data_IF_791422439993
#
_entry.id   IF_791422439993
#
_cell.length_a   1.000
_cell.length_b   1.000
_cell.length_c   1.000
_cell.angle_alpha   90.00
_cell.angle_beta   90.00
_cell.angle_gamma   90.00
#
_symmetry.space_group_name_H-M   'P 1'
#
loop_
_entity.id
_entity.type
_entity.pdbx_description
1 polymer ?
#
# COMPACT_ATOMS: atom_id res chain seq x y z
N UNK A 1 -67.12 -39.62 8.15
CA UNK A 1 -66.91 -38.22 9.15
C UNK A 1 -67.35 -37.33 7.62
N UNK A 2 -67.80 -37.06 6.94
CA UNK A 2 -68.03 -35.87 5.69
C UNK A 2 -67.66 -34.37 5.96
N UNK A 3 -67.53 -33.68 5.28
CA UNK A 3 -67.90 -32.25 4.74
C UNK A 3 -66.72 -31.54 4.69
N UNK A 4 -66.31 -31.08 3.28
CA UNK A 4 -66.66 -30.42 2.36
C UNK A 4 -66.97 -28.76 2.08
N UNK A 5 -66.29 -28.19 1.04
CA UNK A 5 -66.81 -27.21 0.66
C UNK A 5 -66.42 -25.67 0.65
N UNK A 6 -65.22 -25.61 -0.07
CA UNK A 6 -66.06 -24.22 -1.24
C UNK A 6 -65.61 -22.98 -0.46
N UNK A 7 -64.56 -22.02 -1.09
CA UNK A 7 -64.68 -20.69 -2.38
C UNK A 7 -65.45 -19.46 -1.43
N UNK A 8 -64.74 -18.27 -1.73
CA UNK A 8 -65.02 -17.28 -2.47
C UNK A 8 -63.72 -16.39 -2.68
N UNK A 9 -63.35 -15.87 -3.30
CA UNK A 9 -63.53 -14.94 -4.70
C UNK A 9 -63.50 -13.49 -4.46
N UNK A 10 -62.57 -12.97 -5.08
CA UNK A 10 -63.04 -11.57 -5.75
C UNK A 10 -62.43 -9.97 -5.01
N UNK A 11 -61.54 -9.30 -5.96
CA UNK A 11 -61.18 -7.92 -6.56
C UNK A 11 -60.88 -7.07 -5.07
N UNK A 12 -60.05 -6.38 -6.07
CA UNK A 12 -59.99 -5.02 -6.40
C UNK A 12 -58.65 -4.24 -7.26
N UNK A 13 -58.34 -4.61 -8.38
CA UNK A 13 -57.41 -3.43 -8.88
C UNK A 13 -57.20 -2.04 -8.45
N UNK A 14 -56.07 -1.30 -8.38
CA UNK A 14 -55.60 -0.01 -8.81
C UNK A 14 -54.16 0.55 -8.60
N UNK A 15 -54.30 1.28 -9.39
CA UNK A 15 -52.97 2.12 -9.62
C UNK A 15 -51.59 1.73 -9.63
N UNK A 16 -51.23 2.17 -11.31
CA UNK A 16 -50.07 2.50 -11.34
C UNK A 16 -48.95 3.49 -11.07
N UNK A 17 -47.74 3.09 -11.07
CA UNK A 17 -46.60 4.26 -10.70
C UNK A 17 -45.54 3.72 -11.45
N UNK A 18 -45.03 4.01 -12.60
CA UNK A 18 -43.26 3.81 -13.28
C UNK A 18 -42.87 4.16 -12.63
N UNK A 19 -42.11 3.74 -11.50
CA UNK A 19 -40.49 4.81 -11.22
C UNK A 19 -40.05 4.18 -12.26
N UNK A 20 -39.41 5.00 -12.82
CA UNK A 20 -38.01 5.39 -13.31
C UNK A 20 -37.52 5.32 -12.05
N UNK A 21 -36.19 4.08 -12.46
CA UNK A 21 -34.97 3.78 -11.94
C UNK A 21 -34.06 4.18 -12.76
N UNK A 22 -33.68 5.65 -12.12
CA UNK A 22 -32.55 6.17 -12.66
C UNK A 22 -31.31 5.30 -11.65
N UNK A 23 -30.75 4.34 -12.51
CA UNK A 23 -29.97 3.75 -11.64
C UNK A 23 -28.36 4.61 -12.13
N UNK A 24 -28.25 5.67 -11.01
CA UNK A 24 -26.58 6.32 -11.48
C UNK A 24 -25.11 5.29 -11.03
N UNK A 25 -24.58 5.11 -12.41
CA UNK A 25 -23.19 4.35 -12.01
C UNK A 25 -22.44 4.47 -11.19
N UNK A 26 -22.24 2.65 -10.42
CA UNK A 26 -21.66 2.94 -9.63
C UNK A 26 -20.29 2.69 -9.97
N UNK A 27 -19.46 4.08 -10.03
CA UNK A 27 -17.95 3.87 -9.82
C UNK A 27 -17.80 3.45 -8.20
N UNK A 28 -16.82 2.48 -8.18
CA UNK A 28 -16.53 1.67 -7.23
C UNK A 28 -15.85 3.29 -5.93
N UNK A 29 -16.57 3.29 -4.75
CA UNK A 29 -15.67 3.64 -4.03
C UNK A 29 -16.55 2.79 -2.55
N UNK A 30 -15.90 2.80 -1.65
CA UNK A 30 -16.25 1.98 0.15
C UNK A 30 -17.66 2.70 0.19
N UNK A 31 -18.89 1.54 0.58
CA UNK A 31 -20.06 2.26 0.97
C UNK A 31 -19.68 3.03 2.43
N UNK A 32 -20.95 4.08 2.29
CA UNK A 32 -20.73 5.34 2.68
C UNK A 32 -21.60 4.66 4.52
N UNK A 33 -21.13 4.34 5.18
CA UNK A 33 -21.33 3.85 5.98
C UNK A 33 -23.06 5.24 6.68
N UNK A 34 -23.99 4.39 7.98
CA UNK A 34 -24.89 5.39 8.30
C UNK A 34 -23.88 6.05 9.66
N UNK A 35 -23.79 6.84 9.91
CA UNK A 35 -23.25 7.99 10.98
C UNK A 35 -24.25 8.17 12.13
N UNK A 36 -23.79 7.75 13.51
CA UNK A 36 -24.32 8.14 14.15
C UNK A 36 -24.37 9.55 15.30
N UNK A 37 -25.24 10.48 15.11
CA UNK A 37 -25.80 12.01 15.43
C UNK A 37 -24.58 12.29 16.20
N UNK A 38 -24.27 10.99 16.92
CA UNK A 38 -23.07 11.44 18.90
C UNK A 38 -21.70 12.09 18.18
N UNK A 39 -21.60 12.64 18.61
CA UNK A 39 -20.16 13.26 18.16
C UNK A 39 -19.36 13.47 20.06
N UNK A 40 -18.01 13.02 19.64
CA UNK A 40 -17.59 12.89 21.72
C UNK A 40 -17.08 14.10 21.29
N UNK A 41 -16.31 14.39 20.80
CA UNK A 41 -15.48 16.02 20.48
C UNK A 41 -14.57 15.84 18.80
N UNK A 42 -13.97 17.12 18.97
CA UNK A 42 -12.85 16.81 17.52
C UNK A 42 -11.29 17.43 17.76
N UNK A 43 -10.62 17.17 16.65
CA UNK A 43 -9.43 17.49 16.69
C UNK A 43 -8.72 17.44 15.50
N UNK A 44 -8.13 18.98 15.58
CA UNK A 44 -7.30 20.06 14.52
C UNK A 44 -6.40 19.47 14.44
N UNK A 45 -5.58 18.61 13.29
CA UNK A 45 -4.05 18.11 13.18
C UNK A 45 -3.87 18.54 11.68
N UNK A 46 -2.26 18.59 11.89
CA UNK A 46 -1.77 19.06 10.77
C UNK A 46 -2.03 17.26 9.89
N UNK A 47 -2.12 16.90 8.39
CA UNK A 47 -2.15 15.62 8.14
C UNK A 47 -0.69 15.60 7.48
N UNK A 48 -0.31 14.79 7.34
CA UNK A 48 1.28 14.03 7.44
C UNK A 48 1.41 13.87 5.72
N UNK A 49 0.61 13.32 5.12
CA UNK A 49 0.60 13.31 4.19
C UNK A 49 0.31 14.49 2.89
N UNK A 50 -0.82 15.74 2.75
CA UNK A 50 -1.43 16.82 2.45
C UNK A 50 -0.69 17.52 3.06
N UNK A 51 -0.18 17.43 4.28
CA UNK A 51 -0.04 19.26 4.81
C UNK A 51 -0.55 20.04 5.42
N UNK A 52 -1.60 19.63 5.05
CA UNK A 52 -3.01 20.54 5.26
C UNK A 52 -3.50 20.14 6.93
N UNK A 53 -4.39 21.34 7.14
CA UNK A 53 -4.71 21.30 8.38
C UNK A 53 -6.68 21.10 8.64
N UNK A 54 -6.60 19.24 8.80
CA UNK A 54 -7.72 18.97 8.83
C UNK A 54 -8.24 18.63 9.89
N UNK A 55 -9.38 18.62 10.18
CA UNK A 55 -10.82 18.26 11.53
C UNK A 55 -11.08 17.15 11.55
N UNK A 56 -10.86 16.24 12.36
CA UNK A 56 -11.52 14.64 12.61
C UNK A 56 -12.71 15.10 13.58
N UNK A 57 -13.79 14.52 13.56
CA UNK A 57 -14.67 14.32 14.57
C UNK A 57 -14.65 12.73 15.04
N UNK A 58 -14.83 12.34 16.18
CA UNK A 58 -14.71 11.62 17.21
C UNK A 58 -16.09 11.33 17.30
N UNK A 59 -17.37 9.96 16.19
CA UNK A 59 -18.65 9.72 16.14
C UNK A 59 -18.63 8.61 16.62
N UNK A 60 -20.02 8.45 17.09
CA UNK A 60 -20.70 7.34 17.91
C UNK A 60 -19.99 6.98 19.44
N UNK A 61 -19.46 5.84 19.58
CA UNK A 61 -19.55 5.25 21.20
C UNK A 61 -18.26 5.52 21.45
N UNK A 62 -17.13 6.68 20.94
CA UNK A 62 -15.90 6.56 21.47
C UNK A 62 -16.00 7.41 23.38
N UNK A 63 -15.06 6.34 24.21
CA UNK A 63 -14.63 7.40 25.31
C UNK A 63 -14.23 8.60 25.10
N UNK A 64 -14.23 9.47 26.13
CA UNK A 64 -13.26 10.52 26.32
C UNK A 64 -11.55 10.59 26.13
N UNK A 65 -11.46 9.16 26.79
CA UNK A 65 -10.16 8.93 26.92
C UNK A 65 -9.36 8.20 25.89
N UNK A 66 -10.41 7.45 25.07
CA UNK A 66 -9.83 7.03 23.93
C UNK A 66 -9.53 7.94 22.47
N UNK A 67 -10.59 8.90 22.81
CA UNK A 67 -10.52 10.12 21.64
C UNK A 67 -9.73 10.99 22.16
N UNK A 68 -8.90 11.42 22.67
CA UNK A 68 -8.07 12.26 23.80
C UNK A 68 -6.61 11.29 23.02
N UNK A 69 -6.32 10.28 23.39
CA UNK A 69 -5.54 9.50 23.07
C UNK A 69 -5.07 9.40 21.57
N UNK A 70 -5.85 9.30 20.67
CA UNK A 70 -6.06 9.28 19.26
C UNK A 70 -5.68 10.68 18.57
N UNK A 71 -5.97 12.35 19.10
CA UNK A 71 -6.05 12.98 19.20
C UNK A 71 -4.56 13.87 19.24
N UNK A 72 -4.29 13.12 20.75
CA UNK A 72 -2.69 13.56 20.81
C UNK A 72 -1.53 12.89 20.10
N UNK A 73 -1.69 10.91 19.67
CA UNK A 73 -1.04 10.56 18.67
C UNK A 73 -0.90 11.53 17.25
N UNK A 74 -1.88 12.52 16.81
CA UNK A 74 -2.05 13.34 15.90
C UNK A 74 -1.67 14.32 15.63
N UNK A 75 -0.78 14.52 17.24
CA UNK A 75 0.17 16.11 17.60
C UNK A 75 -1.10 16.94 17.74
N UNK A 76 -2.29 16.51 18.23
CA UNK A 76 -2.94 17.58 18.18
C UNK A 76 -3.60 17.54 20.24
N UNK A 77 -4.63 18.52 20.18
CA UNK A 77 -5.64 18.30 21.97
C UNK A 77 -7.07 17.86 21.35
N UNK A 78 -7.50 17.94 21.58
CA UNK A 78 -9.40 17.15 21.82
C UNK A 78 -9.87 18.63 22.17
N UNK A 79 -10.81 18.97 21.70
CA UNK A 79 -12.64 19.58 22.02
C UNK A 79 -13.33 18.64 21.89
N UNK A 80 -13.99 18.31 23.35
CA UNK A 80 -14.75 17.48 23.83
C UNK A 80 -16.04 18.51 23.26
N UNK A 81 -17.14 17.47 23.30
CA UNK A 81 -18.52 18.11 22.87
C UNK A 81 -18.70 18.68 21.62
N UNK A 82 -17.55 18.89 20.85
CA UNK A 82 -17.60 20.33 19.52
C UNK A 82 -17.24 19.19 18.53
N UNK A 83 -18.45 19.30 17.49
CA UNK A 83 -18.19 18.71 15.86
C UNK A 83 -16.64 19.93 15.25
N UNK A 84 -16.21 19.72 14.50
CA UNK A 84 -15.49 19.97 13.20
C UNK A 84 -17.24 20.65 12.77
N UNK A 85 -15.93 22.18 11.70
CA UNK A 85 -17.14 23.31 11.37
C UNK A 85 -16.35 23.68 9.75
N UNK A 86 -15.33 22.87 8.93
CA UNK A 86 -15.14 23.57 7.82
C UNK A 86 -15.99 23.61 7.02
N UNK A 87 -16.83 24.49 6.61
CA UNK A 87 -18.07 25.31 5.71
C UNK A 87 -17.50 23.87 4.37
N UNK A 88 -18.94 23.67 3.51
CA UNK A 88 -18.97 22.88 2.75
C UNK A 88 -18.67 23.16 1.11
N UNK A 89 -18.37 24.96 1.43
CA UNK A 89 -17.81 25.52 -0.11
C UNK A 89 -16.10 25.76 0.32
N UNK A 90 -15.74 25.47 1.53
CA UNK A 90 -14.18 24.94 1.86
C UNK A 90 -14.06 24.00 1.86
N UNK A 91 -14.53 23.33 2.17
CA UNK A 91 -13.89 21.49 2.04
C UNK A 91 -14.54 20.75 0.61
N UNK A 92 -13.39 19.86 0.52
CA UNK A 92 -13.76 18.85 -0.91
C UNK A 92 -15.03 17.95 -0.31
N UNK A 93 -14.86 17.75 1.09
CA UNK A 93 -15.30 16.29 1.32
C UNK A 93 -15.27 16.10 2.79
N UNK A 94 -15.86 14.83 3.14
CA UNK A 94 -15.67 13.99 4.44
C UNK A 94 -14.98 12.91 4.50
N UNK A 95 -14.34 12.46 4.81
CA UNK A 95 -13.55 11.04 4.88
C UNK A 95 -14.18 10.02 5.66
N UNK A 96 -15.03 9.04 5.63
CA UNK A 96 -15.42 8.58 6.92
C UNK A 96 -14.54 7.12 7.41
N UNK A 97 -14.16 7.04 8.63
CA UNK A 97 -13.50 5.72 8.65
C UNK A 97 -14.25 5.10 9.68
N UNK A 98 -14.30 3.69 9.42
CA UNK A 98 -15.31 2.66 10.46
C UNK A 98 -13.96 2.19 11.29
N UNK A 99 -13.93 2.20 12.79
CA UNK A 99 -12.83 2.10 13.64
C UNK A 99 -13.45 1.03 14.38
N UNK A 100 -14.57 1.00 14.84
CA UNK A 100 -15.03 -0.50 15.09
C UNK A 100 -16.83 -0.61 15.38
N UNK A 101 -16.93 -1.11 14.32
CA UNK A 101 -18.35 -1.48 13.82
C UNK A 101 -19.46 -2.05 14.83
N UNK A 102 -18.63 -2.83 15.12
CA UNK A 102 -19.56 -3.74 16.41
C UNK A 102 -20.52 -2.62 17.49
N UNK A 103 -19.07 -1.55 17.76
CA UNK A 103 -19.23 -0.98 18.84
C UNK A 103 -19.65 0.84 18.71
N UNK A 104 -20.12 1.00 17.18
CA UNK A 104 -20.51 2.34 16.61
C UNK A 104 -19.73 3.04 16.73
N UNK A 105 -18.72 3.15 16.73
CA UNK A 105 -17.56 3.88 16.91
C UNK A 105 -16.73 4.21 15.41
N UNK A 106 -16.78 5.57 15.28
CA UNK A 106 -16.34 6.05 13.46
C UNK A 106 -15.49 7.54 13.95
N UNK A 107 -14.52 7.74 12.77
CA UNK A 107 -14.13 9.25 12.55
C UNK A 107 -14.61 9.75 11.28
N UNK A 108 -14.70 11.04 11.44
CA UNK A 108 -14.96 11.72 9.99
C UNK A 108 -14.25 12.55 10.05
N UNK A 109 -12.83 12.99 9.16
CA UNK A 109 -12.15 14.22 8.35
C UNK A 109 -12.75 14.58 7.73
N UNK A 110 -12.71 16.02 7.90
CA UNK A 110 -13.50 16.92 6.78
C UNK A 110 -11.53 17.37 6.09
N UNK A 111 -12.13 17.07 5.12
CA UNK A 111 -10.64 17.47 4.14
C UNK A 111 -10.75 18.65 3.37
N UNK A 112 -10.10 19.97 3.82
CA UNK A 112 -10.18 21.08 3.34
C UNK A 112 -9.61 21.79 1.78
N UNK A 113 -10.61 22.61 1.17
CA UNK A 113 -9.81 23.21 -0.21
C UNK A 113 -11.08 23.68 -0.73
N UNK A 114 -10.83 24.00 -1.67
CA UNK A 114 -11.82 24.63 -2.82
C UNK A 114 -11.31 24.82 -4.27
N UNK A 115 -10.04 24.09 -4.92
CA UNK A 115 -9.99 23.67 -6.25
C UNK A 115 -10.71 22.01 -6.72
N UNK A 116 -11.35 22.04 -7.23
CA UNK A 116 -11.98 21.06 -8.00
C UNK A 116 -11.38 19.86 -8.57
N UNK A 117 -10.07 20.69 -9.28
CA UNK A 117 -9.43 19.86 -10.01
C UNK A 117 -8.42 18.89 -8.47
N UNK A 118 -8.55 19.19 -7.47
CA UNK A 118 -7.80 18.30 -6.62
C UNK A 118 -9.41 17.00 -5.81
N UNK A 119 -10.02 17.30 -6.40
CA UNK A 119 -11.31 16.22 -5.57
C UNK A 119 -10.50 14.39 -5.58
N UNK A 120 -10.48 14.69 -7.28
CA UNK A 120 -10.09 12.90 -7.48
C UNK A 120 -8.59 12.12 -6.41
N UNK A 121 -7.71 13.54 -6.14
CA UNK A 121 -6.71 13.44 -5.22
C UNK A 121 -7.41 12.80 -4.03
N UNK A 122 -8.38 14.27 -3.29
CA UNK A 122 -8.96 13.81 -1.75
C UNK A 122 -9.99 12.86 -1.89
N UNK A 123 -10.52 12.47 -2.80
CA UNK A 123 -11.13 10.77 -2.76
C UNK A 123 -10.58 9.95 -2.73
N UNK A 124 -8.99 9.58 -3.65
CA UNK A 124 -8.13 8.37 -3.56
C UNK A 124 -7.27 8.57 -2.10
N UNK A 125 -7.13 9.81 -1.28
CA UNK A 125 -6.70 9.69 -0.25
C UNK A 125 -7.37 9.27 1.03
N UNK A 126 -8.89 9.50 0.72
CA UNK A 126 -9.76 8.55 2.15
C UNK A 126 -10.12 7.42 1.47
N UNK A 127 -10.18 7.33 0.27
CA UNK A 127 -10.56 5.35 0.01
C UNK A 127 -9.56 5.04 -0.23
N UNK A 128 -8.62 5.30 -0.59
CA UNK A 128 -7.39 4.16 -0.94
C UNK A 128 -6.34 3.95 0.27
N UNK A 129 -5.63 5.46 0.38
CA UNK A 129 -4.78 5.48 1.48
C UNK A 129 -4.79 5.01 2.75
N UNK A 130 -5.94 6.18 3.26
CA UNK A 130 -7.02 6.14 4.69
C UNK A 130 -7.79 5.09 4.80
N UNK A 131 -8.74 3.98 3.49
CA UNK A 131 -9.13 3.23 3.86
C UNK A 131 -10.38 3.93 4.60
N UNK A 132 -11.09 4.71 3.78
CA UNK A 132 -12.36 5.28 4.54
C UNK A 132 -13.23 5.43 3.27
N UNK A 133 -14.32 5.86 3.76
CA UNK A 133 -15.49 6.41 2.57
C UNK A 133 -15.05 7.72 2.56
N UNK A 134 -15.45 8.20 1.18
CA UNK A 134 -15.55 9.81 0.73
C UNK A 134 -16.86 10.17 0.52
N UNK A 135 -16.97 11.29 1.31
CA UNK A 135 -18.67 12.06 0.90
C UNK A 135 -18.33 13.47 0.60
N UNK A 136 -18.48 13.86 -0.95
CA UNK A 136 -18.44 14.59 -1.53
C UNK A 136 -19.43 16.34 -1.00
N UNK A 137 -18.27 17.30 -0.73
CA UNK A 137 -19.37 18.16 -0.89
C UNK A 137 -19.94 19.28 -2.50
N UNK A 138 -20.26 20.14 -2.26
CA UNK A 138 -20.67 21.03 -3.55
C UNK A 138 -19.21 21.48 -4.41
N UNK A 139 -18.30 21.45 -3.64
CA UNK A 139 -17.21 21.69 -4.35
C UNK A 139 -16.45 20.37 -5.34
N UNK A 140 -17.02 19.49 -5.07
CA UNK A 140 -16.41 18.22 -5.78
C UNK A 140 -17.45 17.46 -6.25
N UNK A 141 -18.94 17.81 -5.98
CA UNK A 141 -20.24 17.44 -6.38
C UNK A 141 -20.52 17.13 -8.13
N UNK A 142 -19.91 18.41 -8.82
CA UNK A 142 -20.19 18.40 -10.00
C UNK A 142 -19.53 18.27 -11.03
N UNK A 143 -18.33 17.59 -10.97
CA UNK A 143 -16.61 17.75 -11.63
C UNK A 143 -16.59 16.48 -12.18
N UNK A 144 -16.95 15.86 -13.32
CA UNK A 144 -16.42 15.00 -13.94
C UNK A 144 -15.11 15.36 -14.81
N UNK A 145 -14.28 15.61 -14.38
CA UNK A 145 -13.22 16.04 -15.10
C UNK A 145 -12.44 14.84 -15.51
N UNK A 146 -12.32 14.38 -16.35
CA UNK A 146 -11.16 13.63 -16.59
C UNK A 146 -10.03 14.03 -15.68
N UNK A 147 -9.54 12.85 -14.87
CA UNK A 147 -8.77 12.61 -14.11
C UNK A 147 -7.44 12.91 -14.87
N UNK A 148 -6.87 13.87 -14.40
CA UNK A 148 -5.20 15.10 -14.90
C UNK A 148 -4.86 13.41 -13.51
N UNK A 149 -3.70 12.79 -14.39
CA UNK A 149 -3.13 11.96 -13.50
C UNK A 149 -1.85 13.45 -12.78
N UNK A 150 -1.96 13.31 -11.53
CA UNK A 150 -1.22 14.01 -10.55
C UNK A 150 -0.13 13.82 -9.39
N UNK A 151 -0.49 11.91 -9.48
CA UNK A 151 1.00 11.15 -8.97
C UNK A 151 1.97 10.92 -10.27
N UNK A 152 2.88 10.97 -9.95
CA UNK A 152 4.01 10.48 -10.96
C UNK A 152 3.88 8.80 -11.55
N UNK A 153 3.53 8.25 -12.49
CA UNK A 153 3.44 7.06 -13.03
C UNK A 153 4.75 5.73 -12.29
N UNK A 154 4.56 4.77 -11.34
CA UNK A 154 5.28 3.87 -10.64
C UNK A 154 6.21 3.64 -11.61
N UNK A 155 7.71 4.28 -11.01
CA UNK A 155 8.52 4.08 -12.05
C UNK A 155 9.39 2.22 -11.64
N UNK A 156 9.18 1.41 -13.04
CA UNK A 156 9.68 0.19 -12.52
C UNK A 156 11.06 -0.07 -12.13
N UNK A 157 11.54 -1.06 -11.36
CA UNK A 157 13.13 -1.69 -10.94
C UNK A 157 13.69 -1.40 -11.94
N UNK A 158 15.04 -0.16 -11.90
CA UNK A 158 15.95 -0.51 -12.39
C UNK A 158 17.33 -1.50 -12.40
N UNK A 159 18.08 -2.15 -12.91
CA UNK A 159 18.95 -3.09 -12.45
C UNK A 159 20.34 -2.37 -12.89
N UNK A 160 20.97 -0.96 -11.90
CA UNK A 160 22.03 0.32 -12.30
C UNK A 160 23.71 -0.69 -11.73
N UNK A 161 24.02 -0.54 -12.75
CA UNK A 161 25.58 -1.21 -12.98
C UNK A 161 26.51 -0.06 -13.21
N UNK A 162 27.06 0.38 -12.16
CA UNK A 162 28.55 1.57 -11.80
C UNK A 162 29.93 0.69 -11.87
N UNK A 163 30.95 1.85 -12.58
CA UNK A 163 32.34 1.68 -11.75
C UNK A 163 32.65 2.04 -10.64
N UNK A 164 33.15 0.98 -9.59
CA UNK A 164 33.21 1.64 -8.27
C UNK A 164 33.81 2.43 -8.15
N UNK A 165 33.78 3.33 -6.96
CA UNK A 165 34.01 4.35 -6.49
C UNK A 165 35.91 4.38 -6.37
N UNK A 166 36.71 5.80 -6.89
CA UNK A 166 37.74 5.58 -6.54
C UNK A 166 38.25 5.16 -4.85
N UNK A 167 39.40 4.20 -4.98
CA UNK A 167 39.60 3.59 -3.41
C UNK A 167 39.31 2.43 -3.47
N UNK A 168 37.46 2.02 -4.10
CA UNK A 168 37.21 1.14 -3.64
C UNK A 168 37.61 0.02 -4.50
N UNK A 169 37.71 -1.76 -3.90
CA UNK A 169 37.73 -2.76 -5.07
C UNK A 169 36.56 -2.68 -5.97
N UNK A 170 37.17 -3.72 -6.99
CA UNK A 170 36.25 -4.39 -8.14
C UNK A 170 34.41 -4.44 -7.80
N UNK A 171 33.74 -4.47 -8.73
CA UNK A 171 32.35 -5.13 -8.03
C UNK A 171 32.24 -6.38 -8.40
N UNK A 172 31.17 -7.25 -7.66
CA UNK A 172 30.89 -8.11 -8.40
C UNK A 172 30.28 -8.31 -9.85
N UNK A 173 29.88 -7.47 -10.46
CA UNK A 173 28.85 -7.18 -11.46
C UNK A 173 30.01 -7.51 -12.89
N UNK A 174 29.69 -7.29 -14.06
CA UNK A 174 29.97 -7.22 -15.47
C UNK A 174 31.44 -6.22 -14.94
N UNK A 175 32.17 -6.67 -15.50
CA UNK A 175 33.50 -5.66 -16.09
C UNK A 175 34.20 -5.19 -14.90
N UNK A 176 33.47 -6.17 -13.85
CA UNK A 176 34.17 -5.37 -12.02
C UNK A 176 33.37 -3.81 -11.47
N UNK A 177 32.21 -3.98 -12.54
CA UNK A 177 31.10 -3.25 -11.67
C UNK A 177 30.19 -3.34 -10.69
N UNK A 178 29.84 -2.52 -10.26
CA UNK A 178 28.43 -2.56 -8.99
C UNK A 178 27.43 -2.48 -9.06
N UNK A 179 26.55 -3.48 -9.16
CA UNK A 179 25.33 -3.45 -10.09
C UNK A 179 24.42 -3.67 -8.33
N UNK A 180 23.37 -2.89 -8.57
CA UNK A 180 22.34 -2.18 -7.55
C UNK A 180 20.90 -1.96 -8.01
N UNK A 181 19.76 -2.82 -7.69
CA UNK A 181 18.59 -2.79 -7.78
C UNK A 181 18.14 -1.39 -7.08
N UNK A 182 17.63 -0.20 -8.32
CA UNK A 182 17.33 0.88 -7.62
C UNK A 182 15.74 0.53 -7.37
N UNK A 183 15.12 -0.08 -6.63
CA UNK A 183 13.96 -0.32 -6.05
C UNK A 183 14.21 -0.49 -4.38
N UNK A 184 13.17 -0.62 -4.08
CA UNK A 184 12.86 -0.81 -2.36
C UNK A 184 13.16 -2.49 -1.59
N UNK A 185 13.32 -3.04 -2.83
CA UNK A 185 13.98 -4.22 -2.85
C UNK A 185 15.34 -4.23 -2.66
N UNK A 186 16.27 -3.12 -3.03
CA UNK A 186 17.53 -3.48 -3.84
C UNK A 186 18.77 -3.10 -2.91
N UNK A 187 19.36 -4.26 -2.79
CA UNK A 187 20.63 -3.89 -2.14
C UNK A 187 22.14 -4.16 -2.82
N UNK A 188 22.70 -3.04 -2.60
CA UNK A 188 24.13 -3.43 -3.24
C UNK A 188 25.05 -3.87 -2.97
N UNK A 189 26.66 -4.11 -2.49
CA UNK A 189 27.45 -5.26 -2.50
C UNK A 189 27.93 -4.80 -0.64
N UNK A 190 28.04 -5.64 -0.36
CA UNK A 190 28.42 -5.75 0.97
C UNK A 190 29.22 -4.70 1.11
N UNK A 191 29.45 -3.89 2.61
CA UNK A 191 30.20 -2.60 2.86
C UNK A 191 30.31 -1.41 1.44
N UNK A 192 29.48 -1.63 1.09
CA UNK A 192 28.82 0.21 0.07
C UNK A 192 27.44 0.29 0.48
N UNK A 193 27.45 1.88 0.02
CA UNK A 193 26.18 2.46 0.66
C UNK A 193 25.63 1.94 -0.30
N UNK A 194 24.02 2.16 -0.71
CA UNK A 194 23.09 1.61 -1.55
C UNK A 194 23.07 3.45 -2.35
N UNK A 195 23.31 4.16 -2.01
CA UNK A 195 22.90 5.96 -2.21
C UNK A 195 23.99 5.85 -3.54
N UNK A 196 25.23 5.31 -3.08
CA UNK A 196 26.20 5.21 -4.53
C UNK A 196 26.17 4.59 -6.05
N UNK A 197 25.55 3.27 -5.40
CA UNK A 197 24.93 2.43 -6.91
C UNK A 197 23.69 2.07 -7.32
N UNK A 198 22.28 2.80 -6.70
CA UNK A 198 21.60 2.87 -6.90
C UNK A 198 20.86 3.97 -6.96
N UNK A 199 19.47 4.16 -7.02
CA UNK A 199 19.02 5.59 -7.04
C UNK A 199 17.76 6.04 -6.30
N UNK A 200 17.89 6.88 -5.14
CA UNK A 200 16.57 6.69 -4.41
C UNK A 200 15.60 7.52 -4.49
N UNK A 201 15.81 8.27 -5.89
CA UNK A 201 14.59 8.73 -5.99
C UNK A 201 13.77 7.95 -6.96
N UNK A 202 14.44 6.95 -7.61
CA UNK A 202 13.23 5.75 -7.88
C UNK A 202 12.66 5.07 -7.05
N UNK A 203 13.56 4.94 -6.38
CA UNK A 203 13.28 4.12 -4.34
C UNK A 203 12.10 5.03 -3.91
N UNK A 204 12.05 6.25 -3.89
CA UNK A 204 10.84 7.19 -3.50
C UNK A 204 9.59 7.04 -4.22
N UNK A 205 9.81 6.73 -5.48
CA UNK A 205 8.53 7.04 -5.91
C UNK A 205 7.79 5.69 -6.13
N UNK A 206 8.60 4.29 -6.05
CA UNK A 206 7.80 3.30 -5.38
C UNK A 206 7.22 2.82 -4.11
N UNK A 207 7.52 3.65 -3.22
CA UNK A 207 7.15 3.52 -1.88
C UNK A 207 7.80 5.35 -1.36
N UNK A 208 6.20 6.41 -1.53
CA UNK A 208 6.43 7.44 -1.01
C UNK A 208 6.46 7.35 0.55
N UNK A 209 7.47 7.97 0.60
CA UNK A 209 7.87 8.09 2.78
C UNK A 209 7.53 9.74 3.26
N UNK A 210 6.98 10.11 4.18
CA UNK A 210 6.98 10.97 4.98
C UNK A 210 7.86 11.22 6.15
N UNK A 211 8.43 12.12 6.20
CA UNK A 211 9.39 12.46 7.47
C UNK A 211 8.33 12.27 8.72
N UNK A 212 8.80 11.69 9.96
CA UNK A 212 8.28 11.25 11.15
C UNK A 212 9.31 11.71 12.47
N UNK A 213 9.27 12.25 13.56
CA UNK A 213 9.86 12.28 14.31
C UNK A 213 10.74 11.00 15.16
N UNK A 214 11.60 10.78 15.30
CA UNK A 214 12.34 9.68 16.17
C UNK A 214 11.73 9.09 17.23
N UNK A 215 12.04 8.36 17.85
CA UNK A 215 11.45 7.66 19.19
C UNK A 215 12.04 8.99 20.15
N UNK A 216 11.16 9.08 21.35
CA UNK A 216 11.91 10.21 22.03
C UNK A 216 12.90 9.97 22.51
N UNK A 217 13.55 8.58 22.65
CA UNK A 217 14.30 8.15 23.20
C UNK A 217 15.83 8.38 22.33
N UNK A 218 16.04 9.00 21.87
CA UNK A 218 16.81 9.15 19.91
C UNK A 218 17.98 10.02 20.67
N UNK A 219 17.93 10.61 21.64
CA UNK A 219 18.94 11.53 22.94
C UNK A 219 19.47 10.96 23.48
N UNK A 220 18.83 9.85 23.88
CA UNK A 220 19.55 9.24 25.74
C UNK A 220 20.94 8.88 25.48
N UNK A 221 21.82 8.79 26.45
CA UNK A 221 23.01 8.17 26.14
C UNK A 221 22.80 6.61 26.52
N UNK A 222 23.71 5.77 25.73
CA UNK A 222 23.93 4.89 26.07
C UNK A 222 24.72 4.12 26.46
N UNK A 223 24.65 3.68 27.84
CA UNK A 223 26.31 3.06 28.37
C UNK A 223 26.34 2.37 27.67
N UNK A 224 25.88 1.31 26.90
CA UNK A 224 26.28 0.02 25.97
C UNK A 224 27.08 0.46 25.03
N UNK A 225 27.22 2.21 24.54
CA UNK A 225 28.60 2.29 23.50
C UNK A 225 29.85 2.16 23.87
N UNK A 226 30.04 2.05 25.53
CA UNK A 226 31.21 1.81 25.84
C UNK A 226 31.74 -0.09 26.15
N UNK A 227 30.98 -0.79 25.10
CA UNK A 227 31.08 -1.79 25.23
C UNK A 227 31.71 -2.12 23.90
N UNK A 228 33.04 -2.27 23.34
CA UNK A 228 33.32 -2.86 21.84
C UNK A 228 32.25 -3.68 21.52
N UNK A 229 32.01 -4.72 22.09
CA UNK A 229 31.07 -6.14 21.34
C UNK A 229 30.08 -4.99 21.07
N UNK A 230 29.01 -4.86 22.09
CA UNK A 230 27.88 -3.92 21.11
C UNK A 230 27.88 -2.96 20.32
N UNK A 231 28.97 -1.99 20.12
CA UNK A 231 29.76 -1.39 19.25
C UNK A 231 30.04 -1.95 17.80
N UNK A 232 30.57 -3.55 17.96
CA UNK A 232 31.33 -3.82 16.72
C UNK A 232 29.69 -4.31 16.00
N UNK A 233 28.75 -4.95 16.33
CA UNK A 233 27.35 -5.01 16.09
C UNK A 233 26.43 -4.47 15.98
N UNK A 234 26.52 -3.03 16.11
CA UNK A 234 25.49 -2.20 15.96
C UNK A 234 26.32 -1.18 14.09
N UNK A 235 27.64 -1.65 14.41
CA UNK A 235 28.29 -0.96 13.56
C UNK A 235 28.11 -1.78 12.27
N UNK A 236 27.94 -3.09 12.45
CA UNK A 236 28.06 -4.28 11.44
C UNK A 236 26.45 -4.14 11.22
N UNK A 237 25.04 -4.25 11.98
CA UNK A 237 24.04 -3.70 11.25
C UNK A 237 23.79 -2.55 10.51
N UNK A 238 24.52 -1.27 11.11
CA UNK A 238 23.97 0.13 10.25
C UNK A 238 24.68 -0.55 8.89
N UNK A 239 26.00 -0.78 9.10
CA UNK A 239 26.45 -0.84 7.40
C UNK A 239 25.61 -2.53 6.35
N UNK A 240 24.98 -3.09 7.42
CA UNK A 240 23.59 -4.16 6.20
C UNK A 240 22.71 -2.92 5.96
N UNK A 241 21.82 -2.09 6.66
CA UNK A 241 21.23 -0.68 6.44
C UNK A 241 21.63 -0.49 5.38
N UNK A 242 23.17 0.47 5.50
CA UNK A 242 23.64 1.39 4.65
C UNK A 242 23.30 0.33 2.92
N UNK A 243 23.82 -0.36 3.07
CA UNK A 243 23.92 -1.03 1.82
C UNK A 243 22.17 -0.95 0.91
N UNK A 244 21.39 -0.76 1.85
CA UNK A 244 20.03 -1.46 1.36
C UNK A 244 19.92 0.22 1.11
N UNK A 245 18.68 -0.09 0.32
CA UNK A 245 17.79 1.27 -0.07
C UNK A 245 16.63 1.91 1.13
N UNK A 246 16.93 1.54 2.50
CA UNK A 246 16.15 1.76 3.86
C UNK A 246 17.28 3.46 3.90
N UNK A 247 18.10 3.44 3.74
CA UNK A 247 18.79 4.69 3.57
C UNK A 247 18.06 6.10 2.50
N UNK A 248 17.58 5.83 2.27
CA UNK A 248 16.85 6.68 1.37
C UNK A 248 15.48 7.31 1.48
N UNK A 249 15.37 7.02 3.04
CA UNK A 249 13.84 7.49 3.48
C UNK A 249 14.35 7.59 5.44
N UNK A 250 15.48 6.88 5.31
CA UNK A 250 16.04 6.48 6.70
C UNK A 250 17.69 7.39 7.26
N UNK A 251 17.39 8.86 6.13
CA UNK A 251 18.77 9.39 6.50
C UNK A 251 18.33 10.30 6.86
N UNK A 252 19.33 11.28 6.99
CA UNK A 252 19.46 13.05 7.42
C UNK A 252 19.82 13.89 5.80
N UNK A 253 20.23 12.89 4.85
CA UNK A 253 20.16 13.02 3.50
C UNK A 253 18.63 12.82 2.67
N UNK A 254 17.31 12.51 3.41
CA UNK A 254 16.29 12.92 2.69
C UNK A 254 15.75 13.53 2.73
N UNK A 255 15.28 14.27 1.11
CA UNK A 255 14.39 15.80 1.20
C UNK A 255 13.96 16.45 1.68
N UNK A 256 12.58 15.51 2.46
CA UNK A 256 11.43 16.04 3.47
C UNK A 256 12.06 15.57 4.66
N UNK A 257 13.19 15.21 5.42
CA UNK A 257 13.85 14.64 6.21
C UNK A 257 13.52 13.12 6.86
N UNK A 258 14.31 12.68 7.39
CA UNK A 258 13.83 11.02 7.78
C UNK A 258 12.73 11.26 8.28
N UNK A 259 12.37 9.78 8.19
CA UNK A 259 11.34 8.90 8.64
C UNK A 259 11.07 8.05 9.65
N UNK A 260 11.04 8.70 11.11
CA UNK A 260 10.78 7.60 12.27
C UNK A 260 11.92 7.20 12.60
N UNK A 261 13.03 6.91 12.50
CA UNK A 261 14.48 6.36 12.80
C UNK A 261 15.48 6.35 11.30
N UNK A 262 16.64 6.84 11.77
CA UNK A 262 17.38 7.30 10.87
C UNK A 262 18.89 7.05 11.39
N UNK A 263 20.06 6.59 10.54
CA UNK A 263 21.29 6.27 10.81
C UNK A 263 22.54 7.05 11.16
N UNK A 264 21.65 8.02 10.89
CA UNK A 264 22.47 9.14 11.55
C UNK A 264 22.52 10.20 12.99
N UNK A 265 20.79 9.42 13.47
CA UNK A 265 20.73 10.26 15.02
C UNK A 265 21.42 9.36 16.29
N UNK A 266 21.58 10.48 17.10
CA UNK A 266 22.44 10.46 18.72
C UNK A 266 23.40 9.86 18.39
N UNK A 267 24.04 9.05 19.68
CA UNK A 267 24.91 9.02 19.95
C UNK A 267 24.64 7.09 19.80
N UNK A 268 23.33 6.69 19.66
CA UNK A 268 23.44 5.67 19.53
C UNK A 268 22.10 5.69 18.20
N UNK A 269 21.69 5.41 17.64
CA UNK A 269 20.65 4.99 16.48
C UNK A 269 20.26 4.45 16.41
N UNK A 270 19.74 3.48 17.14
CA UNK A 270 19.00 2.50 17.40
C UNK A 270 17.63 3.13 18.29
N UNK A 271 18.33 3.53 19.25
CA UNK A 271 17.36 4.47 19.96
C UNK A 271 16.66 5.53 19.48
N UNK A 272 16.65 5.94 17.91
CA UNK A 272 15.82 6.52 17.30
C UNK A 272 14.74 5.42 16.99
N UNK A 273 14.64 4.30 16.92
CA UNK A 273 13.89 3.16 16.58
C UNK A 273 12.61 2.79 17.57
N UNK A 274 11.47 2.95 17.28
CA UNK A 274 10.26 2.87 18.36
C UNK A 274 10.49 1.13 18.50
N UNK A 275 10.23 0.74 19.32
CA UNK A 275 9.55 -0.93 19.90
C UNK A 275 9.26 -1.75 18.27
N UNK A 276 8.48 -1.06 17.65
CA UNK A 276 7.52 -1.71 16.47
C UNK A 276 8.38 -1.88 15.07
N UNK A 277 9.60 -1.38 15.26
CA UNK A 277 10.87 -1.10 14.14
C UNK A 277 11.68 -2.04 14.55
N UNK A 278 12.10 -2.09 15.65
CA UNK A 278 12.61 -3.15 16.34
C UNK A 278 12.27 -4.42 16.13
N UNK A 279 11.09 -4.89 16.36
CA UNK A 279 10.32 -5.79 16.53
C UNK A 279 10.21 -6.34 15.27
N UNK A 280 10.06 -5.50 13.64
CA UNK A 280 9.87 -6.32 12.22
C UNK A 280 11.91 -6.41 12.01
N UNK A 281 12.20 -5.89 12.83
CA UNK A 281 14.01 -5.94 12.86
C UNK A 281 14.21 -7.87 13.35
N UNK A 282 13.75 -7.70 14.44
CA UNK A 282 13.78 -9.72 14.90
C UNK A 282 12.69 -10.11 14.26
N UNK A 283 12.14 -10.03 13.34
CA UNK A 283 11.43 -11.17 12.55
C UNK A 283 9.78 -11.06 13.38
N UNK A 284 9.76 -10.93 14.67
CA UNK A 284 8.81 -10.98 14.98
C UNK A 284 7.40 -10.39 14.35
N UNK A 285 7.51 -9.38 13.60
CA UNK A 285 6.37 -8.98 12.40
C UNK A 285 6.53 -9.41 11.33
N UNK A 286 5.59 -9.92 10.36
CA UNK A 286 5.97 -10.13 9.10
C UNK A 286 6.12 -8.92 8.15
N UNK A 287 6.82 -8.88 7.48
CA UNK A 287 7.01 -7.70 6.74
C UNK A 287 7.32 -8.15 5.14
N UNK A 288 6.81 -9.00 4.95
CA UNK A 288 7.02 -9.61 3.02
C UNK A 288 5.96 -8.42 2.37
N UNK A 289 5.00 -7.73 2.87
CA UNK A 289 4.97 -7.12 1.88
C UNK A 289 5.75 -5.60 1.55
N UNK A 290 7.17 -5.85 2.17
CA UNK A 290 8.34 -4.67 1.23
C UNK A 290 8.50 -5.74 -0.14
N UNK A 291 8.05 -6.47 -0.17
CA UNK A 291 9.10 -7.75 -1.23
C UNK A 291 10.65 -8.04 -0.68
N UNK A 292 11.17 -9.25 -2.08
CA UNK A 292 12.42 -9.21 -2.06
C UNK A 292 12.82 -9.64 -3.07
N UNK A 293 14.17 -9.55 -3.70
CA UNK A 293 15.42 -10.45 -4.60
C UNK A 293 15.28 -11.43 -3.72
N UNK A 294 15.76 -12.37 -4.84
CA UNK A 294 16.41 -13.69 -4.17
C UNK A 294 17.99 -13.21 -3.93
N UNK A 295 18.47 -13.87 -3.08
CA UNK A 295 19.96 -13.70 -2.58
C UNK A 295 21.06 -13.67 -3.58
N UNK A 296 20.80 -14.45 -4.49
CA UNK A 296 22.08 -14.69 -5.97
C UNK A 296 21.38 -13.11 -7.08
N UNK A 297 20.26 -12.34 -6.84
CA UNK A 297 20.25 -11.13 -7.72
C UNK A 297 20.27 -9.90 -6.53
N UNK A 298 20.28 -10.08 -5.33
CA UNK A 298 20.60 -9.36 -4.39
C UNK A 298 21.80 -9.04 -3.67
N UNK A 299 22.75 -9.27 -4.05
CA UNK A 299 24.48 -9.39 -3.50
C UNK A 299 24.13 -10.26 -2.61
N UNK A 300 24.19 -11.33 -2.21
CA UNK A 300 23.98 -12.54 -1.32
C UNK A 300 23.01 -11.76 0.08
N UNK A 301 22.19 -10.67 -0.12
CA UNK A 301 21.25 -10.45 1.24
C UNK A 301 19.67 -11.07 1.10
N UNK A 302 19.53 -11.24 1.98
CA UNK A 302 18.01 -11.95 2.23
C UNK A 302 17.32 -11.19 3.53
N UNK A 303 16.09 -11.36 2.73
CA UNK A 303 15.35 -10.31 3.69
C UNK A 303 13.61 -10.96 3.90
N UNK A 304 12.64 -10.87 4.88
CA UNK A 304 11.35 -11.68 4.69
C UNK A 304 10.50 -11.95 3.42
N UNK A 305 9.87 -13.02 3.18
CA UNK A 305 9.64 -13.52 2.19
C UNK A 305 8.62 -14.47 2.17
N UNK A 306 7.33 -14.60 1.53
CA UNK A 306 6.23 -15.95 1.70
C UNK A 306 6.66 -16.90 2.24
N UNK A 307 7.73 -17.89 1.71
CA UNK A 307 8.78 -19.28 2.58
C UNK A 307 9.25 -18.94 4.22
N UNK A 308 9.74 -17.45 3.89
CA UNK A 308 10.65 -17.34 5.30
C UNK A 308 9.90 -15.65 6.38
N UNK A 309 8.59 -15.81 6.68
CA UNK A 309 7.88 -14.22 6.68
C UNK A 309 8.65 -13.99 7.98
N UNK A 310 9.50 -14.85 9.13
CA UNK A 310 9.85 -14.74 10.28
C UNK A 310 11.16 -13.81 10.08
N UNK A 311 11.92 -13.26 9.04
CA UNK A 311 12.77 -13.02 8.73
C UNK A 311 13.33 -11.65 9.30
N UNK A 312 14.20 -11.34 9.41
CA UNK A 312 14.22 -9.67 8.91
C UNK A 312 13.10 -9.24 8.20
N UNK A 313 13.42 -7.42 8.64
CA UNK A 313 12.62 -6.72 7.42
C UNK A 313 13.51 -5.54 7.23
N UNK A 314 14.87 -5.90 7.77
CA UNK A 314 16.32 -5.52 7.49
C UNK A 314 16.48 -6.19 6.27
N UNK A 315 17.18 -5.84 5.11
CA UNK A 315 17.81 -6.61 4.46
C UNK A 315 19.39 -7.09 4.97
N UNK A 316 20.05 -8.02 5.06
CA UNK A 316 21.13 -8.76 5.68
C UNK A 316 21.75 -9.91 4.66
N UNK A 317 22.98 -10.15 5.00
CA UNK A 317 23.66 -11.75 4.77
C UNK A 317 23.63 -12.53 5.87
N UNK A 318 23.25 -12.06 6.88
CA UNK A 318 23.08 -13.02 8.11
C UNK A 318 21.93 -12.39 8.52
N UNK A 319 20.92 -13.08 8.58
CA UNK A 319 19.41 -13.41 9.41
C UNK A 319 19.75 -13.12 10.79
N UNK A 320 19.87 -14.80 10.76
CA UNK A 320 20.39 -14.92 12.05
C UNK A 320 21.02 -13.70 13.36
N UNK A 321 22.39 -13.51 12.73
CA UNK A 321 22.78 -12.18 13.39
C UNK A 321 21.85 -11.35 13.64
N UNK A 322 21.18 -11.14 12.33
CA UNK A 322 20.36 -9.36 12.51
C UNK A 322 19.45 -10.00 13.47
N UNK A 323 18.68 -10.88 13.74
CA UNK A 323 17.50 -10.96 14.34
C UNK A 323 17.91 -10.68 15.77
N UNK A 324 19.07 -11.74 16.24
CA UNK A 324 19.51 -12.00 17.88
C UNK A 324 19.84 -10.33 17.95
N UNK A 325 20.36 -9.66 17.36
CA UNK A 325 20.51 -8.12 17.84
C UNK A 325 19.51 -7.32 17.82
N UNK A 326 18.31 -7.47 17.00
CA UNK A 326 16.86 -6.58 17.43
C UNK A 326 16.36 -7.09 18.23
N UNK A 327 16.15 -8.68 18.85
CA UNK A 327 15.29 -9.76 19.94
C UNK A 327 16.44 -8.80 21.40
N UNK A 328 18.17 -8.65 21.12
CA UNK A 328 18.45 -8.08 22.16
C UNK A 328 18.37 -6.56 22.77
N UNK A 329 18.26 -5.94 21.34
CA UNK A 329 17.72 -4.17 21.51
C UNK A 329 16.22 -4.21 22.47
N UNK A 330 15.25 -4.82 21.72
CA UNK A 330 13.51 -5.15 22.75
C UNK A 330 13.90 -5.73 24.07
N UNK A 331 15.18 -7.16 24.31
CA UNK A 331 14.52 -7.82 25.55
C UNK A 331 15.17 -6.67 26.61
N UNK A 332 16.42 -5.78 26.08
CA UNK A 332 17.01 -4.43 27.10
C UNK A 332 15.92 -3.51 26.90
N UNK A 333 14.71 -3.43 26.20
CA UNK A 333 13.71 -2.34 26.56
C UNK A 333 12.06 -3.18 27.38
N UNK A 334 12.66 -4.03 27.59
CA UNK A 334 11.44 -5.23 28.79
C UNK A 334 10.38 -5.55 27.65
N UNK A 335 10.63 -5.74 26.56
CA UNK A 335 9.61 -6.06 25.23
C UNK A 335 9.56 -7.69 25.09
N UNK A 336 8.81 -8.38 24.85
CA UNK A 336 9.08 -9.69 24.26
C UNK A 336 7.78 -9.98 23.19
N UNK A 337 8.42 -11.29 22.46
CA UNK A 337 7.43 -10.87 21.51
C UNK A 337 6.24 -11.22 21.53
N UNK A 338 5.32 -11.69 22.32
CA UNK A 338 4.20 -11.54 23.29
C UNK A 338 3.39 -10.52 22.89
N UNK A 339 4.06 -9.07 23.10
CA UNK A 339 3.94 -7.50 23.20
C UNK A 339 3.53 -7.32 21.64
N UNK A 340 3.45 -8.31 20.25
CA UNK A 340 3.59 -8.12 19.29
C UNK A 340 2.59 -9.13 18.08
N UNK A 341 2.13 -10.00 19.21
CA UNK A 341 1.31 -11.19 18.81
C UNK A 341 0.35 -10.49 17.70
N UNK A 342 -0.39 -9.71 18.23
CA UNK A 342 -1.62 -8.93 17.07
C UNK A 342 -1.28 -7.96 16.23
N UNK A 343 0.27 -7.25 15.83
CA UNK A 343 0.83 -6.72 14.93
C UNK A 343 0.70 -7.08 14.04
N UNK A 344 0.29 -6.45 12.76
CA UNK A 344 0.22 -6.67 11.30
C UNK A 344 1.46 -5.43 10.87
N UNK A 345 1.83 -5.67 9.95
CA UNK A 345 2.69 -4.90 9.05
C UNK A 345 1.92 -4.52 8.38
N UNK A 346 1.57 -2.75 7.86
CA UNK A 346 0.25 -2.52 7.01
C UNK A 346 1.08 -1.96 5.52
N UNK A 347 1.42 -2.55 4.81
CA UNK A 347 2.05 -1.73 3.14
C UNK A 347 1.42 -0.89 2.48
N UNK A 348 0.00 -0.65 3.43
CA UNK A 348 -0.89 0.04 3.41
C UNK A 348 -1.64 -0.29 1.71
N UNK A 349 -2.06 0.47 0.51
CA UNK A 349 -2.84 -0.20 -0.61
C UNK A 349 -2.10 -1.61 -1.03
N UNK A 350 -1.29 -1.96 -0.81
CA UNK A 350 -0.89 -2.99 -1.22
C UNK A 350 -0.57 -4.32 -0.78
N UNK A 351 -1.18 -4.34 0.93
CA UNK A 351 -1.53 -5.30 1.53
C UNK A 351 -2.81 -5.36 1.12
N UNK A 352 -3.70 -4.42 1.07
CA UNK A 352 -5.08 -4.35 0.63
C UNK A 352 -5.66 -5.17 -0.44
N UNK A 353 -4.25 -4.50 -1.71
CA UNK A 353 -4.44 -5.64 -3.04
C UNK A 353 -4.18 -7.38 -2.54
N UNK A 354 -2.48 -7.04 -2.03
CA UNK A 354 -2.45 -8.88 -2.10
C UNK A 354 -3.23 -9.53 -1.11
N UNK A 355 -4.14 -8.89 -0.21
CA UNK A 355 -4.97 -10.08 0.67
C UNK A 355 -6.75 -9.26 0.39
N UNK A 356 -6.77 -8.64 -0.85
CA UNK A 356 -8.01 -9.23 -1.73
C UNK A 356 -8.33 -10.57 -2.07
N UNK A 357 -9.78 -10.79 -1.66
CA UNK A 357 -10.35 -12.02 -2.46
C UNK A 357 -11.50 -11.58 -3.53
N UNK A 358 -11.11 -12.13 -4.70
CA UNK A 358 -11.96 -11.75 -5.84
C UNK A 358 -13.26 -12.46 -5.75
N UNK A 359 -14.06 -11.41 -6.21
CA UNK A 359 -15.70 -11.48 -6.41
C UNK A 359 -15.81 -12.35 -8.10
N UNK A 360 -16.71 -13.08 -8.32
CA UNK A 360 -17.34 -12.98 -9.68
C UNK A 360 -17.29 -11.70 -10.24
N UNK A 361 -16.80 -11.73 -11.43
CA UNK A 361 -17.10 -10.27 -12.41
C UNK A 361 -18.85 -10.02 -12.65
N UNK A 362 -18.97 -8.22 -13.08
CA UNK A 362 -19.96 -8.01 -13.70
C UNK A 362 -20.14 -8.72 -14.82
N UNK A 363 -21.58 -8.99 -15.25
CA UNK A 363 -21.30 -9.57 -17.14
C UNK A 363 -20.74 -8.70 -17.79
N UNK A 364 -19.84 -9.16 -19.10
CA UNK A 364 -18.81 -8.03 -19.60
C UNK A 364 -17.43 -7.72 -19.14
N UNK A 365 -17.22 -8.53 -18.36
CA UNK A 365 -15.64 -8.48 -18.03
C UNK A 365 -15.33 -9.67 -18.12
N UNK A 366 -13.92 -9.69 -18.36
CA UNK A 366 -13.03 -11.17 -18.86
C UNK A 366 -12.74 -11.10 -19.77
N UNK A 367 -12.50 -12.05 -20.81
CA UNK A 367 -12.04 -12.88 -21.83
C UNK A 367 -13.06 -12.79 -22.71
N UNK A 368 -13.47 -12.51 -23.60
CA UNK A 368 -14.55 -12.92 -24.70
C UNK A 368 -13.95 -13.99 -25.81
N UNK A 369 -14.74 -14.19 -26.32
CA UNK A 369 -14.92 -15.33 -27.47
C UNK A 369 -13.61 -15.08 -28.43
N UNK A 370 -13.62 -13.95 -28.66
CA UNK A 370 -12.70 -13.21 -30.06
C UNK A 370 -11.06 -12.95 -29.33
N UNK A 371 -11.01 -13.34 -27.70
CA UNK A 371 -9.59 -13.23 -27.28
C UNK A 371 -9.69 -11.72 -26.64
N UNK A 372 -10.62 -11.10 -26.73
CA UNK A 372 -10.69 -9.40 -26.54
C UNK A 372 -10.60 -9.37 -25.01
N UNK A 373 -9.62 -8.82 -23.92
CA UNK A 373 -10.06 -8.65 -23.01
C UNK A 373 -10.62 -7.49 -22.28
N UNK A 374 -11.41 -7.25 -21.60
CA UNK A 374 -12.61 -6.16 -21.30
C UNK A 374 -12.62 -5.91 -19.85
N UNK A 375 -12.80 -5.06 -19.09
CA UNK A 375 -13.06 -4.50 -17.54
C UNK A 375 -13.65 -3.27 -17.57
N UNK A 376 -14.32 -2.87 -16.38
CA UNK A 376 -14.83 -1.52 -15.94
C UNK A 376 -13.97 -0.34 -15.40
N UNK A 377 -13.91 0.52 -15.50
CA UNK A 377 -13.24 1.67 -14.34
C UNK A 377 -11.76 2.51 -15.42
N UNK A 378 -11.57 2.26 -16.61
CA UNK A 378 -10.56 3.24 -17.42
C UNK A 378 -9.52 2.48 -18.01
N UNK A 379 -8.62 3.12 -18.34
CA UNK A 379 -7.55 2.81 -18.93
C UNK A 379 -6.23 2.16 -17.79
N UNK A 380 -5.74 0.63 -18.51
CA UNK A 380 -4.82 0.38 -17.50
C UNK A 380 -3.64 0.46 -17.69
N UNK A 381 -2.34 0.43 -17.06
CA UNK A 381 -1.16 0.01 -17.64
C UNK A 381 -0.50 -1.31 -16.82
N UNK A 382 -1.05 -2.05 -16.44
CA UNK A 382 -1.29 -3.64 -15.83
C UNK A 382 -2.39 -4.21 -16.36
N UNK A 383 -2.25 -5.50 -16.68
CA UNK A 383 -3.44 -6.40 -17.03
C UNK A 383 -2.80 -7.61 -16.88
N UNK A 384 -3.50 -8.65 -16.42
CA UNK A 384 -3.05 -9.91 -15.80
C UNK A 384 -4.49 -10.58 -15.95
N UNK A 385 -4.44 -12.11 -16.46
CA UNK A 385 -5.05 -12.92 -16.59
C UNK A 385 -4.71 -14.54 -15.88
N UNK A 386 -5.30 -14.55 -14.60
CA UNK A 386 -4.46 -15.63 -13.61
C UNK A 386 -5.27 -16.67 -13.45
N UNK A 387 -4.73 -18.37 -12.86
CA UNK A 387 -5.96 -19.06 -12.90
C UNK A 387 -6.94 -18.56 -11.68
N UNK A 388 -7.76 -19.16 -11.18
CA UNK A 388 -8.69 -18.70 -10.28
C UNK A 388 -7.94 -18.92 -9.24
N UNK A 389 -8.22 -18.35 -7.81
CA UNK A 389 -7.65 -18.64 -6.84
C UNK A 389 -5.80 -18.56 -6.75
N UNK A 390 -5.48 -17.59 -7.70
CA UNK A 390 -4.17 -17.02 -7.62
C UNK A 390 -4.76 -15.80 -6.72
N UNK A 391 -3.06 -15.71 -5.78
CA UNK A 391 -2.92 -14.71 -5.17
C UNK A 391 -3.12 -13.10 -5.96
N UNK A 392 -3.60 -12.00 -5.28
CA UNK A 392 -3.48 -10.86 -5.39
C UNK A 392 -2.06 -10.58 -5.95
N UNK A 393 -1.92 -9.89 -7.40
CA UNK A 393 -0.46 -9.25 -7.52
C UNK A 393 0.04 -7.84 -6.34
N UNK A 394 0.91 -7.78 -6.03
CA UNK A 394 1.54 -7.21 -4.86
C UNK A 394 3.12 -6.78 -5.03
N UNK A 395 4.08 -6.50 -4.11
CA UNK A 395 5.26 -5.45 -4.51
C UNK A 395 6.24 -6.15 -5.14
N UNK A 396 6.53 -5.64 -6.50
CA UNK A 396 7.77 -5.93 -7.02
C UNK A 396 9.06 -6.30 -5.94
N UNK A 397 9.91 -7.38 -6.30
CA UNK A 397 9.46 -8.24 -7.53
C UNK A 397 9.10 -9.57 -7.32
N UNK A 398 9.13 -9.87 -6.04
CA UNK A 398 8.28 -11.51 -5.80
C UNK A 398 6.82 -11.41 -5.36
N UNK A 399 6.32 -10.58 -5.32
CA UNK A 399 5.24 -10.67 -5.33
C UNK A 399 3.96 -10.11 -6.10
N UNK A 400 4.79 -9.71 -7.54
CA UNK A 400 3.86 -8.65 -8.66
C UNK A 400 3.66 -9.65 -9.68
N UNK A 401 4.11 -10.75 -9.43
CA UNK A 401 4.79 -11.96 -10.36
C UNK A 401 3.54 -13.08 -9.44
N UNK A 402 2.64 -13.43 -9.06
CA UNK A 402 2.06 -14.42 -8.07
C UNK A 402 1.84 -15.74 -9.14
N UNK A 403 2.22 -17.08 -8.08
CA UNK A 403 1.85 -18.36 -8.60
C UNK A 403 0.68 -18.65 -9.24
N UNK A 404 0.52 -19.10 -10.61
CA UNK A 404 -0.59 -18.97 -11.85
C UNK A 404 -1.25 -17.76 -12.49
N UNK A 405 0.01 -16.62 -12.35
CA UNK A 405 -0.41 -15.84 -13.52
C UNK A 405 -0.08 -16.84 -15.01
N UNK A 406 -1.30 -16.42 -15.89
CA UNK A 406 -1.12 -17.04 -16.63
C UNK A 406 -0.60 -16.12 -18.26
N UNK A 407 -0.51 -14.86 -17.91
CA UNK A 407 -0.23 -13.64 -18.76
C UNK A 407 -0.59 -12.37 -18.10
N UNK A 408 0.51 -11.31 -18.35
CA UNK A 408 0.72 -10.10 -17.99
C UNK A 408 1.47 -9.38 -18.85
N UNK A 409 0.76 -8.42 -19.11
CA UNK A 409 1.05 -7.06 -19.87
C UNK A 409 1.31 -5.92 -19.11
N UNK A 410 2.65 -5.54 -19.40
CA UNK A 410 2.49 -3.85 -18.74
C UNK A 410 3.05 -2.87 -19.40
N UNK A 411 2.70 -1.49 -19.58
CA UNK A 411 2.52 -0.58 -20.19
C UNK A 411 4.21 0.26 -19.93
N UNK A 412 5.32 0.45 -20.16
CA UNK A 412 6.41 0.98 -20.16
C UNK A 412 5.99 2.62 -19.39
N UNK A 413 6.64 2.87 -18.31
CA UNK A 413 6.09 3.71 -17.53
C UNK A 413 6.66 5.01 -17.80
N UNK A 414 8.00 5.57 -18.28
CA UNK A 414 8.33 6.58 -19.16
C UNK A 414 7.58 7.19 -20.36
N UNK A 415 7.07 6.53 -21.35
CA UNK A 415 6.69 6.44 -22.51
C UNK A 415 5.31 5.96 -22.89
N UNK A 416 4.82 4.88 -22.35
CA UNK A 416 3.85 4.09 -22.27
C UNK A 416 2.81 4.51 -22.05
N UNK A 417 1.81 4.70 -23.42
CA UNK A 417 0.40 5.11 -23.09
C UNK A 417 -0.66 4.08 -22.22
N UNK A 418 -1.31 3.93 -21.34
CA UNK A 418 -2.31 3.62 -20.82
C UNK A 418 -3.17 2.42 -22.13
N UNK A 419 -3.24 1.50 -21.72
CA UNK A 419 -4.65 0.31 -22.23
C UNK A 419 -5.64 0.63 -22.73
N UNK A 420 -6.79 0.78 -23.34
CA UNK A 420 -8.16 0.96 -23.22
C UNK A 420 -8.77 -0.05 -22.95
N UNK A 421 -9.54 -0.61 -21.91
CA UNK A 421 -10.73 -1.96 -22.04
C UNK A 421 -11.23 -2.15 -23.52
N UNK A 422 -10.83 -3.40 -23.81
CA UNK A 422 -11.29 -4.16 -25.18
C UNK A 422 -10.41 -3.69 -26.33
N UNK A 423 -9.18 -2.78 -26.07
CA UNK A 423 -7.82 -2.81 -27.22
C UNK A 423 -6.96 -4.24 -27.31
N UNK A 424 -6.87 -5.04 -26.52
CA UNK A 424 -6.21 -6.06 -26.25
C UNK A 424 -6.66 -7.51 -26.25
N UNK A 425 -5.84 -8.23 -26.78
CA UNK A 425 -6.23 -9.72 -26.78
C UNK A 425 -5.51 -10.66 -26.10
N UNK A 426 -5.93 -11.24 -25.46
CA UNK A 426 -5.34 -12.44 -24.49
C UNK A 426 -4.07 -13.20 -25.58
N UNK A 427 -2.82 -12.97 -24.55
CA UNK A 427 -2.24 -13.73 -25.16
C UNK A 427 -1.16 -12.69 -25.81
N UNK A 428 -1.50 -11.72 -26.67
CA UNK A 428 -0.89 -10.71 -27.14
C UNK A 428 0.46 -10.02 -26.59
N UNK A 429 1.04 -8.84 -27.75
CA UNK A 429 1.78 -8.01 -27.04
C UNK A 429 1.29 -6.64 -27.54
N UNK A 430 0.74 -5.93 -27.57
CA UNK A 430 0.36 -4.64 -28.19
C UNK A 430 1.17 -4.06 -28.10
N UNK A 431 1.54 -2.62 -29.11
CA UNK A 431 2.76 -1.59 -29.14
C UNK A 431 2.55 -0.99 -28.33
N UNK A 432 3.83 -0.31 -27.66
CA UNK A 432 3.94 0.42 -26.37
C UNK A 432 3.73 -0.33 -25.22
N UNK A 433 3.41 -2.20 -25.25
CA UNK A 433 3.31 -2.85 -24.13
C UNK A 433 4.71 -3.85 -24.08
N UNK A 434 5.20 -4.45 -22.51
CA UNK A 434 5.76 -5.38 -22.49
C UNK A 434 5.10 -6.48 -21.70
N UNK A 435 5.03 -7.85 -22.51
CA UNK A 435 4.83 -9.10 -21.96
C UNK A 435 5.75 -9.43 -20.87
N UNK A 436 5.32 -9.67 -19.58
CA UNK A 436 6.00 -10.65 -18.77
C UNK A 436 6.09 -11.71 -18.26
N UNK A 437 4.65 -12.01 -18.72
CA UNK A 437 4.30 -13.55 -18.73
C UNK A 437 3.63 -13.76 -19.75
N UNK A 438 3.69 -14.66 -20.31
CA UNK A 438 5.33 -15.36 -20.38
C UNK A 438 6.28 -14.40 -20.84
N UNK A 439 7.69 -14.27 -20.41
CA UNK A 439 8.96 -13.88 -21.43
C UNK A 439 8.64 -14.01 -22.78
N UNK A 440 8.66 -15.94 -23.00
CA UNK A 440 8.98 -16.23 -24.21
C UNK A 440 7.61 -17.18 -24.41
N UNK A 441 7.50 -17.69 -25.42
CA UNK A 441 6.34 -18.68 -26.39
C UNK A 441 5.10 -17.87 -26.07
N UNK A 442 4.12 -19.02 -26.42
CA UNK A 442 2.35 -18.39 -26.13
C UNK A 442 1.87 -18.28 -24.59
N UNK A 443 1.16 -17.63 -24.50
CA UNK A 443 0.19 -17.83 -23.22
C UNK A 443 -0.65 -19.31 -23.22
N UNK A 444 -0.58 -20.07 -21.74
CA UNK A 444 -1.45 -20.99 -21.70
C UNK A 444 -2.96 -20.52 -22.57
N UNK A 445 -3.29 -21.37 -23.14
CA UNK A 445 -4.71 -21.26 -23.33
C UNK A 445 -6.08 -21.01 -22.23
N UNK A 446 -6.71 -20.68 -22.21
CA UNK A 446 -7.93 -20.51 -21.32
C UNK A 446 -9.12 -22.12 -21.77
N UNK A 447 -9.65 -22.60 -20.54
CA UNK A 447 -10.55 -24.19 -21.16
C UNK A 447 -11.53 -23.43 -20.91
N UNK A 448 -12.37 -23.36 -22.08
CA UNK A 448 -14.01 -23.05 -21.80
C UNK A 448 -14.46 -23.47 -20.21
N UNK A 449 -15.86 -23.04 -20.17
CA UNK A 449 -16.29 -23.11 -19.01
C UNK A 449 -15.06 -22.62 -17.61
N UNK A 450 -14.08 -22.59 -17.55
CA UNK A 450 -13.19 -22.39 -16.64
C UNK A 450 -13.46 -21.06 -15.81
N UNK A 451 -13.35 -21.13 -14.21
CA UNK A 451 -13.38 -19.69 -14.25
C UNK A 451 -11.42 -19.39 -13.85
N UNK A 452 -11.38 -17.57 -13.82
CA UNK A 452 -9.90 -17.32 -14.25
C UNK A 452 -9.82 -15.72 -13.48
N UNK A 453 -9.02 -15.29 -12.78
CA UNK A 453 -8.73 -14.16 -12.71
C UNK A 453 -8.49 -12.96 -13.05
N UNK A 454 -9.31 -12.08 -13.40
CA UNK A 454 -8.62 -10.49 -14.11
C UNK A 454 -8.14 -9.44 -13.12
N UNK A 455 -7.01 -9.69 -13.26
CA UNK A 455 -6.67 -8.36 -12.40
C UNK A 455 -5.87 -7.03 -13.35
N UNK A 456 -6.64 -5.70 -13.06
CA UNK A 456 -6.24 -4.80 -13.92
C UNK A 456 -5.86 -3.80 -13.18
N UNK A 457 -4.75 -3.32 -13.24
CA UNK A 457 -4.50 -1.65 -12.69
C UNK A 457 -4.45 -0.42 -13.41
N UNK A 458 -4.95 0.95 -13.20
CA UNK A 458 -4.66 1.96 -13.26
C UNK A 458 -2.82 1.90 -12.96
N UNK A 459 -2.30 1.59 -11.94
CA UNK A 459 -1.13 1.30 -11.64
C UNK A 459 -0.77 0.90 -10.74
N UNK A 460 0.46 0.72 -10.46
CA UNK A 460 0.79 -0.63 -8.69
C UNK A 460 0.13 0.31 -7.94
N UNK A 461 0.04 -0.66 -7.42
CA UNK A 461 -1.11 -0.71 -5.77
C UNK A 461 -2.56 -0.03 -6.45
N UNK A 462 -2.81 0.63 -7.24
CA UNK A 462 -4.54 1.19 -8.05
C UNK A 462 -5.01 0.34 -8.77
N UNK A 463 -6.04 -0.70 -8.26
CA UNK A 463 -6.59 -1.33 -9.39
C UNK A 463 -8.05 -0.69 -9.78
N UNK A 464 -7.76 -1.46 -11.23
CA UNK A 464 -9.56 -0.87 -11.63
C UNK A 464 -10.24 -2.55 -11.54
N UNK A 465 -9.70 -3.03 -11.61
CA UNK A 465 -10.85 -4.54 -11.52
C UNK A 465 -10.03 -5.83 -11.30
N UNK A 466 -10.49 -6.09 -10.26
CA UNK A 466 -10.24 -7.29 -9.95
C UNK A 466 -11.32 -8.42 -9.58
N UNK A 467 -11.52 -9.50 -10.27
CA UNK A 467 -12.68 -10.03 -10.44
C UNK A 467 -12.27 -11.78 -10.82
N UNK A 468 -13.45 -12.38 -11.09
CA UNK A 468 -13.44 -13.72 -11.52
C UNK A 468 -14.59 -13.74 -12.56
N UNK A 469 -13.91 -14.32 -13.49
CA UNK A 469 -14.44 -14.53 -15.30
C UNK A 469 -14.81 -15.93 -15.28
N UNK A 470 -15.98 -16.08 -16.23
CA UNK A 470 -15.51 -17.53 -16.88
C UNK A 470 -15.32 -17.53 -17.73
N UNK A 471 -14.19 -18.60 -18.61
CA UNK A 471 -13.63 -18.67 -19.93
C UNK A 471 -15.14 -18.79 -21.01
N UNK A 472 -15.08 -18.45 -21.95
CA UNK A 472 -15.99 -18.47 -23.12
C UNK A 472 -16.16 -19.48 -23.69
#
# INVERSE_FOLDING_TARGET
MSISIRKICLFVSFCASMFLAFVPGCGGGFPVPDLPDKVVGHCTYKNMFSGKQECKDYVGEWSEKDATNDCENNGSTIVLGQKCGIADDKRFGDCIFIVDKAKDKYARVELPGTDSSSCESMKRGCEFFGGGSFVPTAVCGSVSNKPTETLPVFQQPEYICKAPKAGEPAGKGPDGKVCTWSAISGVTEEGRRFEDYGDCNMVRTQRPYYPAAPASTAKDDDPRLKDPDYVKELNWVKSQILASSCSCCHSESSPKGPSNWFLESGPNWINSMGPRGLAMGAGWINTVGFGAYPPSENNGFIRSTPEHPDRSAFPTTDDQRMRKFFEAELAHRGKTKADFKDEKYGAGPLDTQRFYEPKDCSSAQGVAKDGTVRWLGGEARYVYVMKAGSSSPGVPPNLDTPEGTLWRIDVHWRDGEPIASGSVKYGETPAGTQRKVPKEGDAEPLESGKKYYLYVMKDVANPITRCLFQAP
#
